data_IF_969516041183
#
_entry.id   IF_969516041183
#
_cell.length_a   1.000
_cell.length_b   1.000
_cell.length_c   1.000
_cell.angle_alpha   90.00
_cell.angle_beta   90.00
_cell.angle_gamma   90.00
#
_symmetry.space_group_name_H-M   'P 1'
#
loop_
_entity.id
_entity.type
_entity.pdbx_description
1 polymer ?
#
# COMPACT_ATOMS: atom_id res chain seq x y z
N UNK A 1 -18.14 -34.83 45.05
CA UNK A 1 -17.94 -33.22 45.60
C UNK A 1 -18.85 -32.28 44.36
N UNK A 2 -19.65 -31.68 44.65
CA UNK A 2 -20.44 -31.13 43.87
C UNK A 2 -20.18 -29.55 44.16
N UNK A 3 -19.96 -28.99 42.77
CA UNK A 3 -18.84 -27.64 43.06
C UNK A 3 -19.85 -26.89 42.75
N UNK A 4 -20.68 -25.69 43.66
CA UNK A 4 -21.44 -24.69 43.08
C UNK A 4 -20.65 -23.68 42.64
N UNK A 5 -20.96 -23.82 40.53
CA UNK A 5 -20.63 -22.53 40.15
C UNK A 5 -21.63 -21.68 40.36
N UNK A 6 -20.62 -20.46 40.83
CA UNK A 6 -21.71 -19.08 41.29
C UNK A 6 -21.88 -18.83 39.65
N UNK A 7 -23.08 -18.59 39.25
CA UNK A 7 -24.10 -17.65 37.75
C UNK A 7 -22.86 -16.33 38.30
N UNK A 8 -23.47 -15.68 37.11
CA UNK A 8 -22.87 -14.21 36.66
C UNK A 8 -24.25 -13.87 37.50
N UNK A 9 -24.24 -12.45 37.82
CA UNK A 9 -25.62 -11.79 38.31
C UNK A 9 -25.77 -10.60 37.32
N UNK A 10 -27.46 -10.38 36.87
CA UNK A 10 -27.91 -9.96 36.07
C UNK A 10 -27.27 -8.49 35.75
N UNK A 11 -26.87 -8.02 36.87
CA UNK A 11 -26.11 -6.41 37.07
C UNK A 11 -24.61 -6.69 36.59
N UNK A 12 -24.13 -7.72 36.45
CA UNK A 12 -22.60 -8.08 35.68
C UNK A 12 -23.26 -8.36 34.77
N UNK A 13 -23.81 -8.94 34.11
CA UNK A 13 -24.48 -9.15 32.44
C UNK A 13 -24.49 -7.97 31.66
N UNK A 14 -25.17 -6.97 32.39
CA UNK A 14 -25.59 -5.98 31.81
C UNK A 14 -24.47 -5.20 31.63
N UNK A 15 -23.64 -5.15 32.88
CA UNK A 15 -22.30 -4.28 33.08
C UNK A 15 -21.05 -4.66 32.04
N UNK A 16 -21.01 -5.81 31.77
CA UNK A 16 -19.65 -6.53 30.68
C UNK A 16 -20.59 -6.26 29.04
N UNK A 17 -22.30 -6.10 28.70
CA UNK A 17 -22.69 -5.76 27.41
C UNK A 17 -22.46 -4.41 27.36
N UNK A 18 -22.91 -3.38 28.35
CA UNK A 18 -22.17 -2.12 28.14
C UNK A 18 -20.55 -1.75 27.84
N UNK A 19 -20.08 -2.16 28.39
CA UNK A 19 -18.56 -2.35 27.77
C UNK A 19 -18.55 -2.76 26.43
N UNK A 20 -19.07 -3.61 26.02
CA UNK A 20 -18.89 -4.26 25.00
C UNK A 20 -19.27 -3.35 23.70
N UNK A 21 -20.55 -2.70 23.85
CA UNK A 21 -21.43 -1.83 23.25
C UNK A 21 -20.44 -0.79 23.10
N UNK A 22 -19.90 0.05 23.89
CA UNK A 22 -19.07 0.97 24.21
C UNK A 22 -17.84 0.83 23.47
N UNK A 23 -17.16 0.02 23.73
CA UNK A 23 -15.63 -0.70 23.22
C UNK A 23 -16.34 -0.78 21.58
N UNK A 24 -16.96 -1.28 21.23
CA UNK A 24 -17.25 -1.48 19.62
C UNK A 24 -18.09 -0.39 19.32
N UNK A 25 -18.88 0.48 19.71
CA UNK A 25 -19.15 1.40 19.05
C UNK A 25 -17.83 2.86 18.54
N UNK A 26 -16.31 2.42 19.74
CA UNK A 26 -15.54 2.99 19.65
C UNK A 26 -14.22 2.84 18.29
N UNK A 27 -15.05 1.54 17.98
CA UNK A 27 -13.65 0.56 16.91
C UNK A 27 -13.79 1.13 15.39
N UNK A 28 -15.95 1.69 15.22
CA UNK A 28 -15.91 1.54 14.22
C UNK A 28 -15.07 2.39 13.42
N UNK A 29 -15.07 3.69 13.87
CA UNK A 29 -14.44 5.18 13.11
C UNK A 29 -12.64 4.75 12.85
N UNK A 30 -12.22 4.24 13.64
CA UNK A 30 -10.73 3.59 13.44
C UNK A 30 -10.55 2.74 12.82
N UNK A 31 -11.37 1.81 12.24
CA UNK A 31 -11.18 0.47 11.45
C UNK A 31 -11.46 1.50 10.13
N UNK A 32 -12.53 2.50 10.17
CA UNK A 32 -12.68 3.08 8.55
C UNK A 32 -11.33 3.51 8.12
N UNK A 33 -10.83 3.91 9.31
CA UNK A 33 -9.51 4.92 8.96
C UNK A 33 -8.30 4.16 8.16
N UNK A 34 -7.92 2.95 9.16
CA UNK A 34 -6.89 1.79 8.78
C UNK A 34 -7.48 1.45 7.50
N UNK A 35 -8.71 1.07 6.49
CA UNK A 35 -8.84 1.10 5.42
C UNK A 35 -8.66 1.59 4.25
N UNK A 36 -8.96 2.88 4.47
CA UNK A 36 -8.84 3.74 3.71
C UNK A 36 -7.47 4.32 3.31
N UNK A 37 -6.24 4.11 4.51
CA UNK A 37 -5.09 4.29 4.00
C UNK A 37 -4.74 3.16 3.80
N UNK A 38 -4.99 1.74 3.75
CA UNK A 38 -4.72 0.41 3.27
C UNK A 38 -5.10 0.34 1.70
N UNK A 39 -6.54 1.42 1.46
CA UNK A 39 -6.06 1.01 -0.08
C UNK A 39 -5.92 2.04 -0.90
N UNK A 40 -5.34 3.11 -0.57
CA UNK A 40 -4.09 3.46 -0.67
C UNK A 40 -3.03 3.10 -1.27
N UNK A 41 -2.30 2.19 -0.26
CA UNK A 41 -1.19 1.84 -0.67
C UNK A 41 -1.32 0.49 -1.81
N UNK A 42 -2.77 -0.40 -1.32
CA UNK A 42 -2.58 -0.99 -2.57
C UNK A 42 -2.65 -0.76 -3.56
N UNK A 43 -3.44 0.71 -4.02
CA UNK A 43 -3.32 0.99 -5.02
C UNK A 43 -1.96 1.28 -5.50
N UNK A 44 -1.48 2.14 -4.83
CA UNK A 44 0.16 2.02 -4.94
C UNK A 44 0.93 1.10 -6.22
N UNK A 45 0.56 0.04 -5.34
CA UNK A 45 1.06 -1.44 -5.96
C UNK A 45 -0.02 -2.15 -6.93
N UNK A 46 -1.02 -1.69 -7.20
CA UNK A 46 -2.05 -1.93 -8.20
C UNK A 46 -1.63 -1.34 -9.55
N UNK A 47 -1.43 0.43 -9.25
CA UNK A 47 -0.32 1.03 -10.51
C UNK A 47 0.47 0.52 -10.84
N UNK A 48 1.52 0.54 -9.77
CA UNK A 48 2.96 0.17 -10.07
C UNK A 48 3.23 -1.56 -10.82
N UNK A 49 2.60 -2.32 -10.40
CA UNK A 49 2.31 -4.05 -11.33
C UNK A 49 1.82 -3.82 -12.37
N UNK A 50 0.76 -3.04 -12.76
CA UNK A 50 0.14 -2.34 -13.78
C UNK A 50 1.11 -1.71 -14.89
N UNK A 51 1.85 -1.06 -14.60
CA UNK A 51 3.05 -0.31 -15.43
C UNK A 51 4.00 -1.46 -15.71
N UNK A 52 4.70 -1.81 -14.91
CA UNK A 52 5.68 -3.13 -14.81
C UNK A 52 4.80 -4.04 -15.89
N UNK A 53 4.06 -4.55 -15.87
CA UNK A 53 3.30 -5.35 -17.10
C UNK A 53 3.09 -4.80 -18.27
N UNK A 54 2.68 -3.75 -18.45
CA UNK A 54 2.59 -2.58 -19.40
C UNK A 54 3.91 -3.25 -20.55
N UNK A 55 5.14 -2.59 -19.38
CA UNK A 55 6.10 -2.55 -19.91
C UNK A 55 7.22 -3.85 -20.44
N UNK A 56 6.52 -4.73 -19.48
CA UNK A 56 7.63 -6.22 -20.04
C UNK A 56 6.46 -6.95 -21.30
N UNK A 57 5.48 -6.89 -21.25
CA UNK A 57 4.49 -6.75 -22.27
C UNK A 57 4.83 -6.37 -23.79
N UNK A 58 5.50 -4.91 -23.48
CA UNK A 58 6.19 -4.40 -24.79
C UNK A 58 7.14 -4.56 -25.12
N UNK A 59 8.06 -5.04 -24.11
CA UNK A 59 9.65 -5.55 -24.18
C UNK A 59 10.12 -6.56 -24.74
N UNK A 60 8.72 -7.71 -24.78
CA UNK A 60 8.49 -9.14 -24.98
C UNK A 60 8.43 -8.78 -26.48
N UNK A 61 7.49 -7.71 -27.22
CA UNK A 61 7.25 -7.44 -28.29
C UNK A 61 5.82 -7.91 -28.24
N UNK A 62 4.92 -7.98 -26.96
CA UNK A 62 4.07 -9.52 -26.93
C UNK A 62 2.56 -9.02 -28.29
N UNK A 63 1.94 -9.86 -29.05
CA UNK A 63 0.77 -9.50 -29.62
C UNK A 63 1.22 -8.35 -31.01
N UNK A 64 2.71 -7.94 -31.29
CA UNK A 64 3.33 -7.47 -32.21
C UNK A 64 2.89 -5.67 -32.08
N UNK A 65 3.20 -5.44 -30.50
CA UNK A 65 2.59 -4.29 -30.14
C UNK A 65 3.01 -3.69 -28.93
N UNK A 66 2.38 -2.24 -28.76
CA UNK A 66 2.80 -1.41 -27.75
C UNK A 66 2.12 -1.77 -26.52
N UNK A 67 2.42 -1.76 -25.43
CA UNK A 67 1.02 -1.86 -24.15
C UNK A 67 1.38 -0.99 -23.76
N UNK A 68 0.35 -0.02 -22.76
CA UNK A 68 0.88 0.65 -22.21
C UNK A 68 -0.51 0.45 -20.52
N UNK A 69 -0.76 1.20 -19.47
CA UNK A 69 -1.72 1.52 -18.29
C UNK A 69 -2.25 2.77 -18.35
N UNK A 70 -3.68 2.55 -18.65
CA UNK A 70 -4.42 3.79 -18.03
C UNK A 70 -5.05 3.17 -16.51
N UNK A 71 -4.10 4.74 -16.12
CA UNK A 71 -4.74 5.08 -14.20
C UNK A 71 -5.86 4.90 -13.72
N UNK A 72 -6.78 5.74 -14.51
CA UNK A 72 -8.13 5.86 -13.67
C UNK A 72 -9.04 4.79 -13.80
N UNK A 73 -8.65 3.76 -15.33
CA UNK A 73 -9.87 2.77 -15.73
C UNK A 73 -9.05 1.38 -14.37
N UNK A 74 -7.41 1.58 -14.43
CA UNK A 74 -6.65 0.67 -14.29
C UNK A 74 -6.63 -0.35 -15.03
N UNK A 75 -6.43 -0.22 -16.35
CA UNK A 75 -6.44 -1.13 -17.39
C UNK A 75 -4.93 -1.62 -18.12
N UNK A 76 -4.27 -2.45 -18.54
CA UNK A 76 -3.33 -2.56 -19.26
C UNK A 76 -4.29 -2.94 -20.49
N UNK A 77 -3.62 -2.58 -21.01
CA UNK A 77 -4.17 -2.19 -22.70
C UNK A 77 -3.06 -2.21 -23.69
N UNK A 78 -3.11 -2.93 -24.83
CA UNK A 78 -2.70 -3.13 -25.76
C UNK A 78 -3.25 -1.96 -26.71
N UNK A 79 -1.57 -1.26 -27.39
CA UNK A 79 -1.97 0.28 -28.21
C UNK A 79 -1.38 1.42 -27.50
N UNK A 80 -0.85 2.06 -28.45
CA UNK A 80 -0.29 3.59 -28.58
C UNK A 80 -0.80 4.45 -27.46
N UNK A 81 -2.15 4.28 -27.41
CA UNK A 81 -2.77 5.26 -26.35
C UNK A 81 -4.19 4.21 -26.11
N UNK A 82 -4.86 4.95 -24.82
CA UNK A 82 -6.02 4.19 -24.36
C UNK A 82 -7.42 4.27 -25.38
N UNK A 83 -7.17 5.02 -25.79
CA UNK A 83 -8.47 5.62 -26.90
C UNK A 83 -8.77 5.02 -27.72
N UNK A 84 -7.40 4.52 -28.91
CA UNK A 84 -7.20 4.04 -29.41
C UNK A 84 -6.63 2.35 -29.17
N UNK A 85 -6.97 1.72 -28.13
CA UNK A 85 -6.57 0.39 -27.53
C UNK A 85 -7.65 -0.90 -28.36
N UNK A 86 -7.05 -1.84 -28.47
CA UNK A 86 -8.20 -2.98 -28.46
C UNK A 86 -8.44 -3.86 -27.42
N UNK A 87 -9.61 -3.19 -27.07
CA UNK A 87 -10.36 -3.92 -25.82
C UNK A 87 -10.39 -5.43 -25.90
N UNK A 88 -9.89 -6.18 -26.69
CA UNK A 88 -10.41 -7.88 -26.48
C UNK A 88 -8.86 -8.52 -26.01
N UNK A 89 -8.17 -7.30 -25.71
CA UNK A 89 -6.71 -7.79 -24.50
C UNK A 89 -6.94 -6.28 -23.37
N UNK A 90 -7.78 -6.26 -23.45
CA UNK A 90 -7.72 -5.60 -21.81
C UNK A 90 -7.37 -6.12 -20.68
N UNK A 91 -6.44 -6.10 -19.62
CA UNK A 91 -6.40 -6.44 -18.50
C UNK A 91 -7.28 -6.04 -17.38
N UNK A 92 -7.99 -6.01 -16.26
CA UNK A 92 -8.26 -4.99 -15.91
C UNK A 92 -8.08 -4.98 -14.27
N UNK A 93 -7.56 -4.08 -13.57
CA UNK A 93 -7.27 -4.15 -12.49
C UNK A 93 -7.74 -2.48 -11.74
N UNK A 94 -8.98 -2.50 -11.93
CA UNK A 94 -9.54 -1.42 -10.96
C UNK A 94 -9.74 -0.86 -9.68
N UNK A 95 -9.13 0.85 -9.52
CA UNK A 95 -9.13 1.34 -8.63
C UNK A 95 -10.06 0.91 -6.99
N UNK A 96 -9.81 1.01 -6.11
CA UNK A 96 -11.16 1.14 -5.37
C UNK A 96 -11.84 2.62 -5.59
N UNK A 97 -13.06 2.59 -5.37
CA UNK A 97 -13.69 3.83 -5.48
C UNK A 97 -13.18 4.97 -4.27
N UNK A 98 -12.82 4.40 -3.68
CA UNK A 98 -12.02 5.40 -2.02
C UNK A 98 -10.73 6.27 -2.52
N UNK A 99 -10.27 5.94 -3.94
CA UNK A 99 -8.96 6.22 -4.66
C UNK A 99 -9.63 6.97 -5.88
N UNK A 100 -8.79 8.34 -6.09
CA UNK A 100 -9.00 8.75 -7.39
C UNK A 100 -7.51 9.04 -8.29
N UNK A 101 -7.50 9.49 -9.02
CA UNK A 101 -5.98 9.44 -9.98
C UNK A 101 -5.79 10.56 -10.52
N UNK A 102 -5.28 11.90 -10.77
CA UNK A 102 -4.80 12.71 -11.25
C UNK A 102 -3.04 12.55 -11.67
N UNK A 103 -2.62 13.77 -12.65
CA UNK A 103 -1.43 13.77 -13.32
C UNK A 103 -1.29 13.07 -14.42
N UNK A 104 -0.43 11.93 -14.99
CA UNK A 104 -0.59 10.98 -15.99
C UNK A 104 -1.81 10.39 -16.23
N UNK A 105 -2.41 10.74 -17.13
CA UNK A 105 -3.81 9.97 -17.01
C UNK A 105 -3.25 8.06 -17.52
N UNK A 106 -2.30 8.03 -18.91
CA UNK A 106 -2.07 6.88 -19.06
C UNK A 106 -0.47 6.90 -19.47
N UNK A 107 0.10 5.67 -19.59
CA UNK A 107 1.56 5.51 -20.04
C UNK A 107 1.83 4.14 -20.95
N UNK A 108 2.18 4.29 -21.93
CA UNK A 108 2.46 3.41 -22.91
C UNK A 108 4.05 3.40 -22.88
N UNK A 109 4.87 1.94 -23.45
CA UNK A 109 5.66 1.80 -23.84
C UNK A 109 6.39 1.18 -24.68
N UNK A 110 7.62 1.60 -25.58
CA UNK A 110 8.17 1.57 -26.63
C UNK A 110 9.16 -0.07 -26.74
N UNK A 111 8.54 -1.15 -27.55
CA UNK A 111 9.03 -2.12 -27.85
C UNK A 111 10.83 -2.14 -27.84
N UNK A 112 10.76 -3.46 -26.60
CA UNK A 112 12.22 -4.02 -26.92
C UNK A 112 12.93 -2.82 -25.98
N UNK A 113 12.89 -1.63 -25.97
CA UNK A 113 13.33 -0.57 -24.83
C UNK A 113 12.75 -0.22 -23.69
N UNK A 114 11.42 -0.32 -23.86
CA UNK A 114 10.32 -0.43 -22.38
C UNK A 114 10.73 1.02 -22.17
N UNK A 115 11.08 2.03 -22.92
CA UNK A 115 10.97 3.31 -22.67
C UNK A 115 9.32 4.25 -22.99
N UNK A 116 8.87 5.14 -21.69
CA UNK A 116 7.70 5.65 -21.43
C UNK A 116 7.41 6.36 -22.45
N UNK A 117 6.26 6.41 -22.82
CA UNK A 117 5.34 7.21 -23.81
C UNK A 117 5.68 8.72 -23.08
N UNK A 118 5.55 8.66 -21.71
CA UNK A 118 5.57 10.00 -21.31
C UNK A 118 5.87 9.67 -19.99
N UNK A 119 6.86 10.67 -19.20
CA UNK A 119 7.51 10.91 -17.84
C UNK A 119 6.83 12.00 -17.21
N UNK A 120 6.98 11.72 -15.85
CA UNK A 120 6.01 12.47 -14.82
C UNK A 120 5.53 12.35 -14.01
N UNK A 121 3.97 12.67 -13.43
CA UNK A 121 3.97 12.07 -11.90
C UNK A 121 2.50 11.57 -12.28
N UNK A 122 2.04 9.99 -11.37
CA UNK A 122 0.78 9.73 -11.00
C UNK A 122 0.85 9.97 -9.85
N UNK A 123 -0.59 10.63 -9.35
CA UNK A 123 -1.00 11.17 -7.96
C UNK A 123 -2.73 9.82 -7.90
N UNK A 124 -2.33 9.79 -6.97
CA UNK A 124 -3.36 9.20 -5.96
C UNK A 124 -4.05 9.47 -4.66
N UNK A 125 -4.94 9.98 -4.79
CA UNK A 125 -5.72 11.08 -3.53
C UNK A 125 -6.66 10.08 -3.53
N UNK A 126 -6.68 9.77 -1.88
CA UNK A 126 -8.07 8.57 -1.10
C UNK A 126 -9.27 9.79 -0.64
N UNK A 127 -9.75 9.52 -0.44
CA UNK A 127 -11.35 9.92 0.02
C UNK A 127 -11.31 11.35 1.40
N UNK A 128 -9.93 10.57 2.25
CA UNK A 128 -9.81 11.59 3.48
C UNK A 128 -8.42 12.46 3.06
N UNK A 129 -8.22 12.71 1.99
CA UNK A 129 -7.27 13.69 1.13
C UNK A 129 -5.85 13.35 1.12
N UNK A 130 -5.56 12.55 1.79
CA UNK A 130 -3.78 11.35 1.53
C UNK A 130 -3.44 10.98 0.14
N UNK A 131 -2.17 11.26 -0.50
CA UNK A 131 -2.13 11.13 -1.35
C UNK A 131 -0.70 10.59 -1.45
N UNK A 132 -0.64 9.68 -2.57
CA UNK A 132 0.73 8.83 -2.98
C UNK A 132 0.84 9.31 -3.90
N UNK A 133 1.96 9.52 -4.06
CA UNK A 133 2.72 9.93 -5.46
C UNK A 133 3.70 8.72 -6.09
N UNK A 134 3.23 8.60 -7.45
CA UNK A 134 4.00 7.69 -8.18
C UNK A 134 5.37 8.05 -9.03
N UNK A 135 6.13 7.71 -9.34
CA UNK A 135 7.02 8.84 -10.34
C UNK A 135 7.23 7.98 -11.93
N UNK A 136 7.42 8.77 -13.00
CA UNK A 136 7.71 7.63 -14.24
C UNK A 136 8.67 8.54 -15.06
N UNK A 137 9.76 7.74 -15.05
CA UNK A 137 10.79 8.85 -15.27
C UNK A 137 11.39 7.86 -16.94
N UNK A 138 12.45 8.27 -17.70
CA UNK A 138 12.91 7.04 -18.50
C UNK A 138 14.52 6.08 -18.00
N UNK A 139 14.64 5.14 -18.92
CA UNK A 139 15.48 4.69 -18.19
C UNK A 139 14.77 3.22 -17.89
N UNK A 140 15.58 2.19 -17.27
CA UNK A 140 14.76 1.08 -15.94
C UNK A 140 13.92 2.24 -14.86
N UNK A 141 12.55 1.91 -15.20
CA UNK A 141 11.43 2.60 -14.88
C UNK A 141 11.86 2.18 -13.41
N UNK A 142 12.34 3.56 -12.44
CA UNK A 142 12.17 3.59 -10.84
C UNK A 142 10.30 3.82 -11.37
N UNK A 143 9.86 3.27 -10.64
CA UNK A 143 8.77 3.47 -10.13
C UNK A 143 8.73 3.70 -8.89
N UNK A 144 9.28 4.96 -8.57
CA UNK A 144 9.20 5.26 -6.74
C UNK A 144 7.90 5.64 -6.56
N UNK A 145 7.57 4.85 -5.43
CA UNK A 145 6.31 5.25 -4.88
C UNK A 145 6.60 6.20 -3.76
N UNK A 146 6.78 7.38 -4.42
CA UNK A 146 7.30 8.98 -3.76
C UNK A 146 8.76 8.81 -3.39
N UNK A 147 9.39 10.24 -3.67
CA UNK A 147 10.42 10.53 -2.46
C UNK A 147 9.78 10.42 -1.23
N UNK A 148 9.85 9.61 -0.54
CA UNK A 148 9.32 10.11 0.84
C UNK A 148 10.21 10.91 1.48
N UNK A 149 9.10 12.08 2.05
CA UNK A 149 9.72 13.02 3.01
C UNK A 149 10.72 11.82 4.17
N UNK A 150 11.16 12.56 5.32
CA UNK A 150 12.09 11.77 5.94
C UNK A 150 10.91 11.55 7.01
N UNK A 151 9.54 12.56 7.49
CA UNK A 151 8.50 12.63 7.98
C UNK A 151 7.38 11.17 7.94
N UNK A 152 7.53 10.74 6.67
CA UNK A 152 6.55 9.14 6.41
C UNK A 152 7.84 8.25 6.91
N UNK A 153 9.21 8.07 7.62
CA UNK A 153 9.47 6.99 7.93
C UNK A 153 9.95 6.96 9.26
N UNK A 154 8.86 6.01 10.24
CA UNK A 154 9.31 6.05 11.85
C UNK A 154 10.85 5.23 11.68
N UNK A 155 11.57 5.76 12.50
CA UNK A 155 13.02 4.85 13.18
C UNK A 155 12.55 3.85 14.07
N UNK A 156 12.73 2.78 13.84
CA UNK A 156 12.28 1.51 15.07
C UNK A 156 13.81 0.42 15.28
N UNK A 157 13.47 0.21 16.74
CA UNK A 157 14.80 -0.87 16.68
C UNK A 157 13.66 -2.09 16.24
N UNK A 158 14.47 -3.09 15.44
CA UNK A 158 14.25 -4.48 14.74
C UNK A 158 14.86 -5.18 15.33
N UNK A 159 13.76 -6.46 15.96
CA UNK A 159 14.00 -7.56 16.56
C UNK A 159 14.19 -9.14 15.61
N UNK A 160 15.44 -9.02 15.07
CA UNK A 160 15.13 -10.22 13.63
C UNK A 160 15.46 -11.79 14.54
N UNK A 161 14.38 -11.78 15.37
CA UNK A 161 14.08 -13.26 16.32
C UNK A 161 15.24 -14.49 16.56
N UNK A 162 15.95 -13.88 16.61
CA UNK A 162 17.28 -14.82 17.25
C UNK A 162 18.84 -14.17 16.97
N UNK A 163 18.70 -12.89 16.35
CA UNK A 163 20.15 -11.95 16.36
C UNK A 163 19.75 -10.29 17.35
N UNK A 164 20.67 -9.55 17.63
CA UNK A 164 21.09 -8.96 17.93
C UNK A 164 19.94 -7.56 17.25
N UNK A 165 19.73 -6.84 18.16
CA UNK A 165 18.78 -5.84 17.98
C UNK A 165 18.92 -4.77 16.97
N UNK A 166 18.79 -4.37 15.55
CA UNK A 166 19.43 -2.95 14.81
C UNK A 166 18.51 -2.26 14.44
N UNK A 167 19.02 -1.05 14.08
CA UNK A 167 18.36 0.17 13.95
C UNK A 167 17.83 0.59 12.48
N UNK A 168 16.58 0.53 12.21
CA UNK A 168 16.17 0.93 10.98
C UNK A 168 15.40 1.59 10.34
N UNK A 169 15.02 1.94 9.51
CA UNK A 169 13.62 3.15 8.87
C UNK A 169 12.89 2.22 8.38
N UNK A 170 11.85 2.63 8.79
CA UNK A 170 10.45 1.57 8.34
C UNK A 170 9.46 3.04 7.81
N UNK A 171 8.60 2.75 6.98
CA UNK A 171 7.48 3.79 6.75
C UNK A 171 6.35 3.26 7.88
N UNK A 172 5.85 4.86 7.74
CA UNK A 172 4.70 4.32 9.08
C UNK A 172 3.63 3.29 8.90
N UNK A 173 3.03 3.18 7.60
CA UNK A 173 2.54 2.43 6.95
C UNK A 173 3.30 0.54 7.34
N UNK A 174 4.17 0.05 7.78
CA UNK A 174 4.81 -1.39 7.81
C UNK A 174 5.01 -1.36 9.29
N UNK A 175 4.77 -0.12 10.02
CA UNK A 175 4.75 -0.35 11.99
C UNK A 175 4.03 -1.34 12.59
N UNK A 176 2.40 -1.78 11.83
CA UNK A 176 1.68 -2.62 12.77
C UNK A 176 1.97 -4.12 12.41
N UNK A 177 3.12 -3.66 11.61
CA UNK A 177 3.86 -5.48 11.59
C UNK A 177 4.64 -5.77 11.88
N UNK A 178 5.62 -4.70 11.73
CA UNK A 178 7.14 -4.92 12.92
C UNK A 178 6.61 -4.95 14.38
N UNK A 179 5.71 -4.24 14.50
CA UNK A 179 5.43 -4.13 16.47
C UNK A 179 4.63 -5.25 16.51
N UNK A 180 4.05 -5.89 15.58
CA UNK A 180 2.87 -7.47 16.52
C UNK A 180 3.66 -8.76 15.42
N UNK A 181 4.72 -8.53 14.56
CA UNK A 181 5.23 -10.03 14.49
C UNK A 181 6.78 -10.01 14.87
N UNK A 182 7.52 -9.12 14.92
CA UNK A 182 8.70 -9.19 15.02
C UNK A 182 8.93 -8.45 16.78
N UNK A 183 8.26 -7.86 17.23
CA UNK A 183 8.04 -7.15 18.89
C UNK A 183 9.45 -5.59 18.94
N UNK A 184 9.20 -5.26 17.87
CA UNK A 184 10.14 -3.85 17.27
C UNK A 184 9.46 -3.05 18.56
N UNK A 185 10.26 -1.64 18.47
CA UNK A 185 10.12 -0.89 19.38
C UNK A 185 10.38 0.58 18.70
N UNK A 186 9.69 1.82 19.11
CA UNK A 186 9.66 2.97 17.95
C UNK A 186 10.96 3.50 18.98
N UNK A 187 11.91 4.29 18.23
CA UNK A 187 13.22 4.84 18.49
C UNK A 187 14.32 4.23 17.95
N UNK A 188 15.62 4.21 18.44
CA UNK A 188 16.84 3.66 17.82
C UNK A 188 16.60 2.29 19.43
N UNK A 189 17.73 1.24 18.26
CA UNK A 189 17.96 0.27 19.87
C UNK A 189 18.66 0.98 20.97
N UNK A 190 19.04 0.24 21.96
CA UNK A 190 19.31 0.83 23.32
C UNK A 190 20.50 0.48 22.88
N UNK A 191 21.74 0.74 23.15
CA UNK A 191 22.81 0.61 23.48
C UNK A 191 23.28 0.01 24.23
N UNK A 192 23.86 -1.24 24.46
CA UNK A 192 24.50 -1.75 25.12
C UNK A 192 25.56 -1.09 26.09
N UNK A 193 25.38 -1.02 27.15
CA UNK A 193 26.37 -0.38 28.25
C UNK A 193 26.92 -1.41 28.93
N UNK A 194 27.55 -1.86 28.13
CA UNK A 194 28.61 -2.92 28.48
C UNK A 194 30.17 -2.05 28.29
N UNK A 195 30.55 -1.08 29.03
CA UNK A 195 31.19 -0.17 29.46
C UNK A 195 31.48 0.23 31.26
N UNK A 196 31.61 -1.28 31.99
CA UNK A 196 32.04 -0.62 33.09
C UNK A 196 33.04 -2.40 33.56
#
# INVERSE_FOLDING_TARGET
MCVKHSAFTIIEILLAMSIIFVVGALSIPSYRYYSIVNDLERSVDQVTHGLHRARLLSELNEQDSVWGYHVASGIVFKGKIYADRDAGFDEMQPLPATITSSGLPEVSFAILTGEPSSTGSIILTAVNGMQRTITVQSGPVLIAGEEAEDSDFLTICHYSGGGEPHTIKIPESAWPAHQRNHGDTLGVCPEDEDDD
#
